data_IF_871975589321
#
_entry.id   IF_871975589321
#
_cell.length_a   1.000
_cell.length_b   1.000
_cell.length_c   1.000
_cell.angle_alpha   90.00
_cell.angle_beta   90.00
_cell.angle_gamma   90.00
#
_symmetry.space_group_name_H-M   'P 1'
#
loop_
_entity.id
_entity.type
_entity.pdbx_description
1 polymer ?
#
# COMPACT_ATOMS: atom_id res chain seq x y z
N UNK A 1 3.54 -14.62 -37.48
CA UNK A 1 2.76 -14.98 -37.50
C UNK A 1 2.12 -16.07 -36.54
N UNK A 2 0.90 -15.99 -36.15
CA UNK A 2 0.01 -16.28 -35.12
C UNK A 2 0.26 -17.75 -34.73
N UNK A 3 0.14 -18.18 -33.35
CA UNK A 3 -1.03 -18.57 -32.52
C UNK A 3 -1.31 -18.90 -31.31
N UNK A 4 -2.50 -18.06 -31.04
CA UNK A 4 -2.94 -18.47 -29.37
C UNK A 4 -3.93 -19.45 -29.05
N UNK A 5 -3.61 -19.60 -27.42
CA UNK A 5 -5.43 -20.70 -27.28
C UNK A 5 -4.97 -21.49 -27.09
N UNK A 6 -4.76 -22.36 -25.92
CA UNK A 6 -5.97 -22.79 -25.14
C UNK A 6 -5.89 -23.04 -23.49
N UNK A 7 -6.54 -22.37 -22.57
CA UNK A 7 -7.23 -23.40 -21.17
C UNK A 7 -8.05 -24.19 -21.59
N UNK A 8 -8.33 -24.81 -20.39
CA UNK A 8 -8.97 -25.92 -19.55
C UNK A 8 -8.33 -27.03 -19.37
N UNK A 9 -8.41 -27.77 -18.08
CA UNK A 9 -9.32 -28.14 -17.14
C UNK A 9 -8.85 -28.33 -15.84
N UNK A 10 -9.84 -27.43 -14.68
CA UNK A 10 -9.70 -28.00 -13.45
C UNK A 10 -11.03 -28.67 -13.36
N UNK A 11 -10.26 -30.29 -13.08
CA UNK A 11 -11.82 -30.89 -12.14
C UNK A 11 -11.26 -32.09 -12.18
N UNK A 12 -10.90 -33.36 -11.10
CA UNK A 12 -11.37 -33.89 -10.19
C UNK A 12 -10.99 -34.16 -8.71
N UNK A 13 -11.84 -34.22 -8.22
CA UNK A 13 -11.89 -34.23 -6.92
C UNK A 13 -11.18 -35.54 -6.30
N UNK A 14 -9.73 -36.13 -5.73
CA UNK A 14 -9.43 -37.47 -5.10
C UNK A 14 -9.28 -37.47 -3.75
N UNK A 15 -10.14 -38.38 -3.26
CA UNK A 15 -10.38 -38.27 -1.63
C UNK A 15 -9.11 -38.23 -0.91
N UNK A 16 -9.47 -37.83 0.44
CA UNK A 16 -8.30 -37.87 0.88
C UNK A 16 -8.12 -39.22 2.05
N UNK A 17 -6.84 -40.04 2.12
CA UNK A 17 -6.80 -40.65 3.09
C UNK A 17 -5.55 -41.01 3.45
N UNK A 18 -4.86 -40.61 4.36
CA UNK A 18 -3.43 -41.09 5.58
C UNK A 18 -2.78 -41.92 4.73
N UNK A 19 -1.58 -41.14 4.81
CA UNK A 19 -0.15 -41.27 5.69
C UNK A 19 0.62 -39.84 5.94
N UNK A 20 1.47 -40.29 7.17
CA UNK A 20 1.72 -38.94 7.65
C UNK A 20 2.43 -38.83 7.17
N UNK A 21 2.62 -37.26 7.07
CA UNK A 21 3.89 -36.32 7.38
C UNK A 21 3.83 -35.30 7.65
N UNK A 22 4.40 -35.67 8.67
CA UNK A 22 5.52 -34.69 10.04
C UNK A 22 5.77 -33.57 9.82
N UNK A 23 4.93 -32.28 9.96
CA UNK A 23 5.63 -30.92 10.00
C UNK A 23 6.54 -30.54 9.08
N UNK A 24 5.93 -29.98 7.64
CA UNK A 24 6.44 -29.20 7.04
C UNK A 24 6.34 -27.66 7.68
N UNK A 25 7.74 -27.21 8.43
CA UNK A 25 7.24 -25.52 8.47
C UNK A 25 6.68 -24.54 7.36
N UNK A 26 5.75 -24.39 8.07
CA UNK A 26 5.28 -23.06 6.56
C UNK A 26 5.97 -22.10 6.63
N UNK A 27 7.18 -22.26 5.98
CA UNK A 27 8.40 -21.26 5.77
C UNK A 27 9.09 -21.81 4.44
N UNK A 28 7.94 -21.89 3.67
CA UNK A 28 8.32 -22.02 2.10
C UNK A 28 7.30 -20.96 1.45
N UNK A 29 7.80 -19.83 0.88
CA UNK A 29 7.64 -18.82 0.29
C UNK A 29 7.09 -17.91 0.44
N UNK A 30 7.56 -16.85 1.26
CA UNK A 30 7.27 -14.95 1.44
C UNK A 30 8.34 -13.84 0.95
N UNK A 31 9.53 -14.76 0.67
CA UNK A 31 10.80 -14.08 0.79
C UNK A 31 11.55 -13.80 -0.67
N UNK A 32 11.14 -14.12 -1.78
CA UNK A 32 11.29 -13.88 -2.45
C UNK A 32 10.14 -13.49 -4.12
N UNK A 33 8.66 -13.03 -3.36
CA UNK A 33 8.60 -12.20 -3.89
C UNK A 33 8.62 -10.67 -4.09
N UNK A 34 9.40 -10.25 -4.76
CA UNK A 34 9.28 -8.54 -4.94
C UNK A 34 8.18 -7.92 -4.99
N UNK A 35 8.21 -6.76 -3.80
CA UNK A 35 6.64 -6.18 -4.23
C UNK A 35 6.51 -4.96 -5.10
N UNK A 36 5.55 -5.14 -6.12
CA UNK A 36 5.29 -4.50 -7.31
C UNK A 36 4.69 -3.17 -6.88
N UNK A 37 4.29 -2.94 -5.80
CA UNK A 37 4.18 -0.97 -5.31
C UNK A 37 4.92 -1.13 -4.06
N UNK A 38 5.74 0.41 -3.78
CA UNK A 38 6.75 0.48 -2.78
C UNK A 38 5.72 0.57 -1.74
N UNK A 39 5.79 0.25 -0.50
CA UNK A 39 4.99 1.48 0.51
C UNK A 39 5.43 2.28 1.45
N UNK A 40 5.39 3.63 1.61
CA UNK A 40 5.79 4.67 2.47
C UNK A 40 4.79 4.25 3.48
N UNK A 41 5.28 4.25 4.77
CA UNK A 41 4.26 5.07 6.12
C UNK A 41 4.55 5.99 6.35
N UNK A 42 4.04 6.75 6.65
CA UNK A 42 4.14 8.08 8.12
C UNK A 42 4.10 7.72 9.46
N UNK A 43 4.49 8.77 9.94
CA UNK A 43 4.49 8.40 11.73
C UNK A 43 3.45 8.45 12.14
N UNK A 44 1.98 9.41 11.85
CA UNK A 44 0.91 9.34 11.94
C UNK A 44 0.27 7.67 11.89
N UNK A 45 0.51 7.26 10.60
CA UNK A 45 -0.22 6.21 10.45
C UNK A 45 0.81 5.06 11.43
N UNK A 46 1.79 4.91 11.87
CA UNK A 46 2.59 3.80 12.63
C UNK A 46 1.84 4.24 13.90
N UNK A 47 2.15 5.93 14.54
CA UNK A 47 1.27 6.03 15.69
C UNK A 47 -0.16 5.14 15.85
N UNK A 48 -0.94 5.74 15.27
CA UNK A 48 -1.76 5.07 14.85
C UNK A 48 -2.44 3.03 15.10
N UNK A 49 -1.34 2.82 14.18
CA UNK A 49 -1.33 1.26 14.39
C UNK A 49 -0.97 0.78 15.65
N UNK A 50 0.10 1.27 16.36
CA UNK A 50 0.46 1.04 17.62
C UNK A 50 -0.41 1.78 18.82
N UNK A 51 -1.35 2.68 18.43
CA UNK A 51 -2.87 2.47 19.47
C UNK A 51 -3.53 1.80 19.06
N UNK A 52 -3.86 0.99 18.58
CA UNK A 52 -5.56 -0.01 18.32
C UNK A 52 -4.74 -0.87 19.31
N UNK A 53 -5.67 -1.11 19.93
CA UNK A 53 -6.05 -2.18 21.04
C UNK A 53 -6.63 -3.79 20.54
N UNK A 54 -7.29 -3.60 19.14
CA UNK A 54 -7.69 -4.74 18.67
C UNK A 54 -6.49 -5.13 18.07
N UNK A 55 -5.91 -6.56 18.50
CA UNK A 55 -5.10 -7.46 17.67
C UNK A 55 -5.28 -7.80 16.69
N UNK A 56 -6.60 -8.76 16.21
CA UNK A 56 -6.76 -9.05 15.20
C UNK A 56 -7.23 -8.09 14.30
N UNK A 57 -7.53 -6.87 14.39
CA UNK A 57 -7.72 -5.70 13.08
C UNK A 57 -6.82 -5.42 13.19
N UNK A 58 -5.59 -5.07 14.07
CA UNK A 58 -4.13 -4.95 13.32
C UNK A 58 -3.64 -5.94 12.59
N UNK A 59 -3.67 -7.29 13.21
CA UNK A 59 -3.15 -8.31 11.88
C UNK A 59 -3.86 -8.36 10.12
N UNK A 60 -5.15 -8.08 10.65
CA UNK A 60 -5.91 -7.98 9.24
C UNK A 60 -5.20 -6.70 8.33
N UNK A 61 -5.19 -5.19 9.00
CA UNK A 61 -4.76 -4.45 8.58
C UNK A 61 -3.02 -4.90 7.61
N UNK A 62 -2.46 -5.48 8.34
CA UNK A 62 -0.87 -5.87 8.32
C UNK A 62 -1.37 -6.93 6.93
N UNK A 63 -1.99 -7.69 7.03
CA UNK A 63 -1.89 -9.06 5.79
C UNK A 63 -2.67 -8.21 4.35
N UNK A 64 -3.68 -7.34 4.86
CA UNK A 64 -4.37 -6.47 4.01
C UNK A 64 -3.26 -5.06 3.33
N UNK A 65 -2.19 -5.19 3.67
CA UNK A 65 -1.09 -4.05 3.35
C UNK A 65 -0.18 -5.02 2.53
N UNK A 66 0.04 -5.95 2.85
CA UNK A 66 1.07 -7.03 2.51
C UNK A 66 0.81 -7.15 0.86
N UNK A 67 -0.82 -7.54 0.99
CA UNK A 67 -1.68 -7.75 -0.39
C UNK A 67 -1.38 -6.56 -1.43
N UNK A 68 -1.62 -5.39 -0.66
CA UNK A 68 -1.23 -3.96 -1.57
C UNK A 68 0.37 -4.06 -2.23
N UNK A 69 1.17 -4.74 -1.77
CA UNK A 69 2.57 -4.84 -2.11
C UNK A 69 2.67 -5.38 -3.24
N UNK A 70 2.47 -6.87 -2.79
CA UNK A 70 2.26 -7.71 -4.16
C UNK A 70 0.98 -7.16 -4.90
N UNK A 71 0.23 -5.89 -5.62
CA UNK A 71 -0.72 -5.61 -6.58
C UNK A 71 -2.07 -5.59 -5.95
N UNK A 72 -2.12 -6.45 -4.55
CA UNK A 72 -3.57 -6.75 -4.84
C UNK A 72 -4.30 -5.42 -3.54
N UNK A 73 -4.79 -4.50 -4.55
CA UNK A 73 -5.56 -3.41 -3.21
C UNK A 73 -7.33 -3.81 -2.53
N UNK A 74 -7.45 -4.27 -3.14
CA UNK A 74 -8.48 -4.85 -2.50
C UNK A 74 -10.02 -3.88 -2.91
N UNK A 75 -11.17 -3.71 -2.00
CA UNK A 75 -11.77 -2.55 -1.54
C UNK A 75 -11.59 -1.28 -1.77
N UNK A 76 -11.26 -0.15 -2.82
CA UNK A 76 -10.76 1.11 -2.53
C UNK A 76 -11.53 2.18 -3.39
N UNK A 77 -11.82 3.55 -2.63
CA UNK A 77 -12.78 4.13 -3.07
C UNK A 77 -11.75 5.28 -3.40
N UNK A 78 -11.94 5.94 -4.36
CA UNK A 78 -11.28 7.01 -4.75
C UNK A 78 -11.42 8.37 -4.24
N UNK A 79 -11.36 9.50 -3.36
CA UNK A 79 -11.88 10.12 -2.62
C UNK A 79 -11.19 11.69 -3.61
N UNK A 80 -11.04 11.71 -4.20
CA UNK A 80 -10.41 12.80 -5.33
C UNK A 80 -9.11 13.33 -4.44
N UNK A 81 -8.18 14.35 -5.21
CA UNK A 81 -6.75 14.69 -4.81
C UNK A 81 -5.79 13.78 -4.67
N UNK A 82 -6.35 12.59 -5.67
CA UNK A 82 -5.05 11.43 -5.33
C UNK A 82 -5.47 10.80 -4.38
N UNK A 83 -6.32 11.09 -3.36
CA UNK A 83 -6.35 10.12 -1.88
C UNK A 83 -7.36 8.97 -2.44
N UNK A 84 -7.25 8.21 -1.68
CA UNK A 84 -8.13 6.81 -1.93
C UNK A 84 -7.93 6.22 -0.51
N UNK A 85 -9.21 5.21 -0.33
CA UNK A 85 -9.60 4.71 0.76
C UNK A 85 -9.79 3.34 0.57
N UNK A 86 -9.42 3.04 1.13
CA UNK A 86 -9.19 1.26 1.27
C UNK A 86 -10.19 0.81 2.46
N UNK A 87 -11.26 -0.12 2.09
CA UNK A 87 -12.32 -0.38 3.10
C UNK A 87 -11.63 -2.01 3.44
N UNK A 88 -11.32 -2.05 4.70
CA UNK A 88 -11.69 -3.17 5.75
C UNK A 88 -12.99 -3.86 6.84
N UNK A 89 -13.23 -4.15 6.21
CA UNK A 89 -14.96 -4.47 7.13
C UNK A 89 -14.26 -5.52 8.07
N UNK A 90 -13.95 -5.99 8.74
CA UNK A 90 -13.63 -5.80 10.47
C UNK A 90 -13.73 -5.48 11.61
N UNK A 91 -14.47 -5.54 12.44
CA UNK A 91 -14.33 -5.32 13.59
C UNK A 91 -15.48 -3.75 13.42
N UNK A 92 -14.63 -2.54 14.04
CA UNK A 92 -15.35 -1.45 13.70
C UNK A 92 -15.20 -0.83 12.55
N UNK A 93 -14.87 -1.87 11.41
CA UNK A 93 -14.43 -1.27 10.09
C UNK A 93 -13.80 -0.01 9.99
N UNK A 94 -12.48 -0.67 9.55
CA UNK A 94 -11.59 -0.25 9.42
C UNK A 94 -11.15 0.75 7.72
N UNK A 95 -10.87 1.23 7.93
CA UNK A 95 -10.54 2.51 6.79
C UNK A 95 -9.12 3.31 6.85
N UNK A 96 -8.29 2.50 5.46
CA UNK A 96 -6.74 3.43 5.86
C UNK A 96 -6.94 4.02 4.42
N UNK A 97 -6.58 5.62 4.87
CA UNK A 97 -6.41 6.79 3.77
C UNK A 97 -4.88 6.56 3.16
N UNK A 98 -4.75 6.32 1.54
CA UNK A 98 -3.71 6.38 0.84
C UNK A 98 -3.52 6.97 -0.63
N UNK A 99 -2.56 7.46 -0.64
CA UNK A 99 -2.22 8.51 -2.52
C UNK A 99 -1.21 7.68 -3.07
N UNK A 100 -1.46 7.78 -4.56
CA UNK A 100 -0.75 6.57 -5.34
C UNK A 100 0.23 7.89 -5.85
N UNK A 101 2.12 7.56 -6.12
CA UNK A 101 2.54 8.64 -6.62
C UNK A 101 3.08 7.18 -7.39
N UNK A 102 2.98 7.16 -9.26
CA UNK A 102 3.55 6.15 -9.81
C UNK A 102 3.15 4.90 -9.15
N UNK A 103 4.67 3.98 -8.60
CA UNK A 103 4.52 2.77 -8.30
C UNK A 103 4.84 2.95 -6.83
N UNK A 104 4.68 4.05 -6.29
CA UNK A 104 5.03 4.14 -4.91
C UNK A 104 3.72 4.38 -4.39
N UNK A 105 2.99 3.95 -3.48
CA UNK A 105 2.13 4.42 -2.75
C UNK A 105 2.12 5.08 -0.91
N UNK A 106 1.72 6.40 -0.71
CA UNK A 106 1.66 7.42 0.73
C UNK A 106 0.72 6.30 1.42
N UNK A 107 0.82 5.73 2.47
CA UNK A 107 0.22 5.59 3.69
C UNK A 107 -0.06 6.97 4.65
N UNK A 108 -0.93 7.55 4.34
CA UNK A 108 -0.84 9.09 5.52
C UNK A 108 -2.18 9.05 6.28
N UNK A 109 -2.72 8.37 6.42
CA UNK A 109 -3.51 8.32 8.15
C UNK A 109 -4.34 6.90 7.85
N UNK A 110 -4.05 6.37 9.39
CA UNK A 110 -4.27 5.17 9.54
C UNK A 110 -5.66 4.87 10.21
N UNK A 111 -6.62 4.09 9.46
CA UNK A 111 -7.70 3.71 10.12
C UNK A 111 -8.44 4.36 11.22
N UNK A 112 -9.12 5.51 10.64
CA UNK A 112 -10.62 5.68 10.90
C UNK A 112 -11.79 4.63 11.37
N UNK A 113 -12.32 4.80 12.21
CA UNK A 113 -13.84 4.24 12.22
C UNK A 113 -14.77 4.80 11.59
N UNK A 114 -15.75 3.77 10.87
CA UNK A 114 -16.73 4.48 9.95
C UNK A 114 -17.38 5.93 10.53
N UNK A 115 -16.75 5.64 12.09
CA UNK A 115 -18.17 6.98 12.89
C UNK A 115 -17.07 8.47 12.69
N UNK A 116 -15.86 7.95 12.07
CA UNK A 116 -14.92 8.96 12.24
C UNK A 116 -14.87 9.96 11.05
N UNK A 117 -15.17 9.33 9.63
CA UNK A 117 -14.60 9.11 8.46
C UNK A 117 -14.36 10.61 7.59
N UNK A 118 -15.48 11.44 8.05
CA UNK A 118 -15.31 12.62 7.58
C UNK A 118 -14.04 13.97 8.02
N UNK A 119 -14.37 13.37 9.42
CA UNK A 119 -12.91 14.02 10.00
C UNK A 119 -11.64 13.91 9.69
N UNK A 120 -11.07 11.73 9.24
CA UNK A 120 -10.51 11.37 8.61
C UNK A 120 -9.96 12.04 7.17
N UNK A 121 -10.94 12.15 6.77
CA UNK A 121 -10.93 12.59 5.27
C UNK A 121 -10.01 13.78 5.19
N UNK A 122 -10.56 14.40 5.79
CA UNK A 122 -9.66 16.08 6.25
C UNK A 122 -8.76 16.19 6.03
N UNK A 123 -8.30 15.16 7.89
CA UNK A 123 -7.45 15.64 8.01
C UNK A 123 -5.97 14.89 7.31
N UNK A 124 -6.44 13.68 6.55
CA UNK A 124 -5.60 12.98 5.27
C UNK A 124 -5.67 14.12 4.29
N UNK A 125 -6.52 14.48 3.41
CA UNK A 125 -6.14 15.81 2.70
C UNK A 125 -5.31 16.81 3.17
N UNK A 126 -5.52 17.47 4.57
CA UNK A 126 -4.56 18.16 5.12
C UNK A 126 -3.23 17.94 4.95
N UNK A 127 -2.62 16.87 5.42
CA UNK A 127 -1.62 15.82 5.26
C UNK A 127 -1.05 15.59 3.96
N UNK A 128 -1.51 15.00 2.88
CA UNK A 128 -0.83 14.95 2.03
C UNK A 128 -0.76 16.40 1.37
N UNK A 129 -1.17 17.90 1.45
CA UNK A 129 -1.58 19.00 0.98
C UNK A 129 0.52 19.44 1.39
N UNK A 130 0.48 18.86 3.03
CA UNK A 130 1.64 18.97 3.46
C UNK A 130 3.49 18.15 3.45
N UNK A 131 2.58 17.08 2.97
CA UNK A 131 3.75 16.41 2.04
C UNK A 131 4.30 16.66 0.91
N UNK A 132 2.93 16.67 0.17
CA UNK A 132 3.54 17.18 -1.30
C UNK A 132 4.04 18.37 -1.62
N UNK A 133 4.14 19.45 -0.44
CA UNK A 133 4.45 21.09 -0.74
C UNK A 133 6.39 20.90 -0.21
N UNK A 134 6.23 19.63 1.06
CA UNK A 134 7.73 19.29 1.25
C UNK A 134 8.59 18.74 0.03
N UNK A 135 8.16 18.26 -0.71
CA UNK A 135 8.73 17.38 -1.75
C UNK A 135 8.83 17.94 -3.25
N UNK A 136 8.06 18.98 -3.24
CA UNK A 136 8.53 19.97 -4.12
C UNK A 136 9.47 20.82 -4.09
N UNK A 137 9.07 21.31 -2.70
CA UNK A 137 10.45 22.16 -2.18
C UNK A 137 11.44 21.50 -2.15
N UNK A 138 12.01 20.30 -1.97
CA UNK A 138 13.38 19.48 -1.79
C UNK A 138 13.78 19.73 -3.48
N UNK A 139 12.93 19.15 -4.37
CA UNK A 139 13.59 19.01 -5.54
C UNK A 139 13.55 20.34 -6.18
N UNK A 140 12.76 21.50 -6.07
CA UNK A 140 13.43 22.55 -6.55
C UNK A 140 14.70 23.44 -6.24
N UNK A 141 14.81 22.84 -4.82
CA UNK A 141 16.07 23.41 -4.36
C UNK A 141 17.18 22.78 -4.61
N UNK A 142 16.84 21.68 -4.82
CA UNK A 142 17.71 20.63 -5.34
C UNK A 142 18.47 20.67 -6.79
N UNK A 143 17.40 21.09 -7.14
CA UNK A 143 17.31 21.33 -8.94
C UNK A 143 18.31 22.62 -9.38
N UNK A 144 17.87 23.90 -8.59
CA UNK A 144 18.33 25.09 -8.39
C UNK A 144 20.19 25.33 -7.86
N UNK A 145 20.33 24.21 -7.50
CA UNK A 145 21.79 24.05 -6.68
C UNK A 145 22.49 22.98 -8.19
N UNK A 146 21.96 22.38 -8.92
CA UNK A 146 22.80 21.65 -9.75
C UNK A 146 22.95 22.20 -11.09
N UNK A 147 22.39 23.44 -11.28
CA UNK A 147 22.81 24.03 -12.08
C UNK A 147 24.46 24.18 -12.67
N UNK A 148 24.72 23.87 -14.01
CA UNK A 148 26.22 23.74 -14.61
C UNK A 148 26.08 24.53 -14.82
N UNK A 149 27.54 25.44 -14.28
CA UNK A 149 28.14 26.16 -14.50
C UNK A 149 28.45 27.00 -15.98
N UNK A 150 27.53 27.60 -16.37
CA UNK A 150 27.58 28.35 -17.54
C UNK A 150 29.28 28.97 -17.90
N UNK A 151 30.41 28.80 -17.05
CA UNK A 151 31.14 29.37 -17.71
C UNK A 151 32.63 29.21 -18.49
N UNK A 152 31.49 27.64 -18.99
CA UNK A 152 32.73 26.97 -21.06
C UNK A 152 32.57 27.13 -21.30
N UNK A 153 31.62 28.11 -22.23
CA UNK A 153 30.63 28.54 -23.56
C UNK A 153 31.57 29.60 -24.22
N UNK A 154 33.09 29.93 -24.01
CA UNK A 154 33.93 30.56 -24.81
C UNK A 154 35.19 30.36 -25.20
N UNK A 155 34.79 29.90 -26.87
CA UNK A 155 35.62 29.78 -27.32
C UNK A 155 35.44 29.65 -28.94
#
# INVERSE_FOLDING_TARGET
MATIARLADMTNGSKCTNLGYFFLPCRIYMDTISPVNAINRTAEFDAWLGGLKDLQGRAKVLVRLKRAELGHWGDCKALGDGLCEMRIDFGPGYRIYFVREGRVAYLLLAGGSKAGQRADIAFAKALWRTIRRERTCVTSRLLASMRPNTSIARK
#
